data_IF_204790585977
#
_entry.id   IF_204790585977
#
_cell.length_a   1.000
_cell.length_b   1.000
_cell.length_c   1.000
_cell.angle_alpha   90.00
_cell.angle_beta   90.00
_cell.angle_gamma   90.00
#
_symmetry.space_group_name_H-M   'P 1'
#
loop_
_entity.id
_entity.type
_entity.pdbx_description
1 polymer ?
#
# COMPACT_ATOMS: atom_id res chain seq x y z
N UNK A 1 7.02 8.59 -19.21
CA UNK A 1 6.33 7.16 -18.72
C UNK A 1 5.39 7.54 -17.89
N UNK A 2 3.80 7.43 -17.65
CA UNK A 2 3.55 7.70 -16.48
C UNK A 2 3.72 6.94 -15.10
N UNK A 3 3.92 7.10 -13.62
CA UNK A 3 4.17 6.92 -12.24
C UNK A 3 3.27 5.78 -12.48
N UNK A 4 4.45 4.55 -11.88
CA UNK A 4 4.13 3.06 -12.05
C UNK A 4 3.72 3.09 -10.47
N UNK A 5 2.23 3.23 -10.26
CA UNK A 5 0.86 3.15 -9.37
C UNK A 5 0.96 1.69 -9.81
N UNK A 6 1.35 0.68 -8.55
CA UNK A 6 0.80 -0.29 -8.15
C UNK A 6 -0.48 -0.66 -8.05
N UNK A 7 -1.41 -1.71 -8.65
CA UNK A 7 -2.90 -1.63 -8.77
C UNK A 7 -2.84 -3.23 -7.62
N UNK A 8 -3.25 -3.05 -6.44
CA UNK A 8 -3.45 -4.08 -5.58
C UNK A 8 -4.84 -4.69 -4.96
N UNK A 9 -5.31 -5.54 -5.46
CA UNK A 9 -6.32 -6.57 -5.00
C UNK A 9 -6.27 -7.12 -3.44
N UNK A 10 -7.22 -6.04 -3.17
CA UNK A 10 -7.10 -6.84 -0.99
C UNK A 10 -8.35 -7.67 -1.09
N UNK A 11 -8.01 -8.83 -0.82
CA UNK A 11 -9.35 -9.67 -0.72
C UNK A 11 -8.87 -9.78 1.24
N UNK A 12 -10.37 -9.87 1.70
CA UNK A 12 -10.56 -10.71 2.93
C UNK A 12 -11.92 -11.65 2.67
N UNK A 13 -11.61 -12.72 3.09
CA UNK A 13 -12.48 -13.74 2.94
C UNK A 13 -12.85 -14.13 4.01
N UNK A 14 -14.29 -14.36 4.37
CA UNK A 14 -14.61 -14.95 6.15
C UNK A 14 -14.67 -13.97 6.88
N UNK A 15 -14.69 -12.73 6.73
CA UNK A 15 -14.56 -11.94 8.07
C UNK A 15 -16.07 -11.60 8.16
N UNK A 16 -15.89 -11.60 9.82
CA UNK A 16 -17.65 -11.90 10.63
C UNK A 16 -17.52 -10.41 11.11
N UNK A 17 -18.95 -9.41 10.40
CA UNK A 17 -19.22 -8.74 10.68
C UNK A 17 -19.77 -8.59 12.02
N UNK A 18 -19.95 -7.14 12.54
CA UNK A 18 -20.43 -7.33 14.23
C UNK A 18 -21.59 -7.46 14.47
N UNK A 19 -22.25 -7.91 13.43
CA UNK A 19 -23.63 -9.06 14.08
C UNK A 19 -22.89 -10.57 13.28
N UNK A 20 -22.03 -11.25 13.43
CA UNK A 20 -21.70 -12.26 13.06
C UNK A 20 -21.92 -12.70 12.00
N UNK A 21 -22.24 -12.03 10.79
CA UNK A 21 -22.77 -12.40 9.68
C UNK A 21 -20.91 -12.40 8.89
N UNK A 22 -20.77 -13.55 8.01
CA UNK A 22 -19.71 -14.09 6.78
C UNK A 22 -19.79 -13.37 6.06
N UNK A 23 -19.29 -12.09 5.56
CA UNK A 23 -18.71 -12.00 4.31
C UNK A 23 -17.28 -11.96 3.67
N UNK A 24 -17.47 -11.95 2.52
CA UNK A 24 -15.98 -11.65 2.11
C UNK A 24 -16.19 -10.36 0.96
N UNK A 25 -14.96 -9.56 1.58
CA UNK A 25 -14.66 -8.19 0.88
C UNK A 25 -13.69 -7.99 -0.19
N UNK A 26 -13.96 -7.17 -1.18
CA UNK A 26 -12.75 -7.17 -2.72
C UNK A 26 -12.23 -5.66 -1.83
N UNK A 27 -11.50 -5.20 -1.80
CA UNK A 27 -10.93 -3.83 -2.13
C UNK A 27 -9.97 -3.93 -3.58
N UNK A 28 -9.73 -2.95 -3.85
CA UNK A 28 -8.51 -1.99 -5.05
C UNK A 28 -8.18 -0.93 -4.44
N UNK A 29 -6.63 -0.95 -4.18
CA UNK A 29 -5.41 -0.30 -3.79
C UNK A 29 -4.52 0.11 -4.95
N UNK A 30 -4.04 1.58 -4.91
CA UNK A 30 -3.36 2.09 -6.04
C UNK A 30 -2.09 2.98 -5.23
N UNK A 31 -1.58 1.97 -4.10
CA UNK A 31 -0.28 2.72 -3.63
C UNK A 31 1.14 2.70 -4.26
N UNK A 32 1.67 3.98 -3.89
CA UNK A 32 2.82 4.41 -4.43
C UNK A 32 3.45 4.65 -3.81
N UNK A 33 4.90 3.60 -4.06
CA UNK A 33 6.05 4.10 -3.25
C UNK A 33 6.89 5.56 -3.51
N UNK A 34 6.88 6.52 -3.34
CA UNK A 34 7.13 7.45 -3.60
C UNK A 34 9.18 7.49 -3.78
N UNK A 35 9.81 6.34 -3.19
CA UNK A 35 10.81 6.33 -3.19
C UNK A 35 11.32 5.18 -4.72
N UNK A 36 10.66 4.70 -4.89
CA UNK A 36 11.26 3.50 -6.04
C UNK A 36 11.44 4.63 -7.28
N UNK A 37 10.80 5.46 -7.56
CA UNK A 37 10.85 6.23 -8.53
C UNK A 37 12.50 7.33 -8.77
N UNK A 38 13.22 7.60 -7.38
CA UNK A 38 14.44 7.90 -6.81
C UNK A 38 15.26 6.83 -6.91
N UNK A 39 15.00 5.32 -6.86
CA UNK A 39 15.77 4.24 -6.83
C UNK A 39 15.78 3.91 -8.09
N UNK A 40 15.42 3.98 -9.12
CA UNK A 40 15.36 3.42 -10.65
C UNK A 40 15.48 4.45 -11.72
N UNK A 41 15.17 5.56 -11.25
CA UNK A 41 15.88 6.91 -12.06
C UNK A 41 17.08 7.04 -12.52
N UNK A 42 18.11 6.66 -11.57
CA UNK A 42 19.37 7.30 -11.48
C UNK A 42 20.42 6.29 -12.82
N UNK A 43 20.57 7.44 -13.56
CA UNK A 43 21.09 7.21 -14.67
C UNK A 43 22.38 6.24 -15.03
N UNK A 44 23.56 6.19 -13.46
CA UNK A 44 24.22 4.95 -13.04
C UNK A 44 23.94 3.62 -12.83
N UNK A 45 22.40 3.34 -12.66
CA UNK A 45 21.98 1.95 -12.60
C UNK A 45 21.84 1.31 -13.97
N UNK A 46 21.05 1.93 -14.57
CA UNK A 46 20.59 1.59 -15.94
C UNK A 46 21.54 1.14 -16.93
N UNK A 47 22.74 2.02 -16.98
CA UNK A 47 23.65 1.57 -17.89
C UNK A 47 24.93 0.04 -17.07
N UNK A 48 24.55 -0.09 -16.47
CA UNK A 48 25.31 -1.48 -15.42
C UNK A 48 24.68 -2.67 -15.78
N UNK A 49 23.33 -2.63 -16.30
CA UNK A 49 22.99 -4.43 -16.88
C UNK A 49 21.84 -4.55 -15.49
N UNK A 50 22.12 -4.24 -14.39
CA UNK A 50 21.57 -4.79 -12.95
C UNK A 50 20.08 -3.88 -13.17
N UNK A 51 19.60 -4.71 -13.67
CA UNK A 51 17.89 -5.03 -13.10
C UNK A 51 17.86 -5.88 -12.06
N UNK A 52 18.56 -5.66 -11.16
CA UNK A 52 18.00 -6.12 -9.70
C UNK A 52 16.79 -5.16 -9.00
N UNK A 53 15.57 -5.92 -8.77
CA UNK A 53 14.47 -5.54 -8.34
C UNK A 53 14.37 -5.19 -6.51
N UNK A 54 15.94 -5.35 -6.29
CA UNK A 54 16.14 -5.01 -4.88
C UNK A 54 17.00 -3.52 -4.42
N UNK A 55 16.20 -3.13 -3.76
CA UNK A 55 16.96 -1.83 -2.81
C UNK A 55 18.14 -1.92 -2.39
N UNK A 56 19.13 -0.96 -2.95
CA UNK A 56 20.90 -1.19 -2.65
C UNK A 56 21.07 -0.48 -1.71
N UNK A 57 22.37 -0.80 -0.65
CA UNK A 57 22.59 -0.01 0.83
C UNK A 57 23.72 1.28 -0.33
N UNK A 58 23.39 1.42 -1.31
CA UNK A 58 24.53 2.76 -1.80
C UNK A 58 23.25 4.13 -1.64
N UNK A 59 21.81 3.50 -1.75
CA UNK A 59 20.91 4.64 -1.60
C UNK A 59 21.28 5.44 -0.27
N UNK A 60 21.56 4.61 0.41
CA UNK A 60 21.82 5.74 2.02
C UNK A 60 22.70 7.10 1.52
N UNK A 61 23.40 6.93 0.69
CA UNK A 61 24.55 7.94 0.54
C UNK A 61 23.55 8.87 -0.87
N UNK A 62 22.27 9.01 -1.10
CA UNK A 62 22.07 9.93 -2.25
C UNK A 62 21.89 11.13 -1.38
N UNK A 63 22.50 11.74 -1.83
CA UNK A 63 22.18 13.62 -1.59
C UNK A 63 20.73 13.88 -1.85
N UNK A 64 19.65 14.21 -1.19
CA UNK A 64 18.55 14.32 -1.28
C UNK A 64 18.05 15.41 -1.02
N UNK A 65 18.08 16.58 -1.86
CA UNK A 65 18.24 18.50 -1.74
C UNK A 65 16.20 18.46 -1.39
N UNK A 66 15.90 18.68 -0.31
CA UNK A 66 14.34 18.74 -0.64
C UNK A 66 13.49 18.63 0.77
N UNK A 67 12.22 18.54 0.65
CA UNK A 67 11.06 18.31 1.74
C UNK A 67 11.03 16.96 2.22
N UNK A 68 11.68 15.91 1.10
CA UNK A 68 11.44 14.13 1.04
C UNK A 68 12.35 13.90 1.40
N UNK A 69 13.59 14.21 2.35
CA UNK A 69 14.94 13.46 2.86
C UNK A 69 14.34 12.80 3.73
N UNK A 70 13.57 12.79 4.94
CA UNK A 70 13.22 12.27 6.05
C UNK A 70 12.44 10.51 5.43
N UNK A 71 11.09 11.22 5.06
CA UNK A 71 10.54 9.90 3.98
C UNK A 71 11.49 9.33 3.13
N UNK A 72 12.29 9.55 2.45
CA UNK A 72 13.46 8.69 2.01
C UNK A 72 14.40 7.98 2.55
N UNK A 73 14.93 8.70 3.84
CA UNK A 73 15.76 7.94 4.91
C UNK A 73 14.84 6.71 5.70
N UNK A 74 13.54 6.74 5.63
CA UNK A 74 13.27 6.02 6.63
C UNK A 74 12.41 5.05 5.51
N UNK A 75 12.12 5.09 4.66
CA UNK A 75 12.16 4.17 3.43
C UNK A 75 13.47 3.75 3.18
N UNK A 76 14.49 4.24 2.87
CA UNK A 76 15.96 3.33 2.53
C UNK A 76 16.31 1.87 4.04
N UNK A 77 15.73 3.28 5.25
CA UNK A 77 16.37 1.80 6.02
C UNK A 77 14.69 0.92 6.36
N UNK A 78 13.74 1.10 6.22
CA UNK A 78 12.67 0.34 5.98
C UNK A 78 12.55 -1.07 5.21
N UNK A 79 13.64 -0.69 4.03
CA UNK A 79 13.61 -1.29 2.70
C UNK A 79 14.56 -1.71 2.15
N UNK A 80 15.83 -1.44 2.75
CA UNK A 80 17.17 -1.90 2.23
C UNK A 80 16.92 -3.14 2.21
N UNK A 81 17.46 -4.06 0.95
CA UNK A 81 17.83 -5.10 0.67
C UNK A 81 16.01 -6.10 0.28
N UNK A 82 15.23 -4.85 0.36
CA UNK A 82 13.70 -5.93 0.09
C UNK A 82 13.49 -5.27 -1.65
N UNK A 83 13.30 -6.68 -2.21
CA UNK A 83 12.72 -6.48 -3.05
C UNK A 83 11.48 -5.68 -3.71
N UNK A 84 10.79 -5.03 -4.61
CA UNK A 84 9.28 -4.57 -5.28
C UNK A 84 8.60 -5.76 -4.93
N UNK A 85 8.71 -6.62 -5.07
CA UNK A 85 7.46 -7.85 -4.31
C UNK A 85 7.62 -7.86 -3.00
N UNK A 86 8.16 -7.71 -1.93
CA UNK A 86 7.96 -7.86 -0.78
C UNK A 86 7.60 -6.61 -0.12
N UNK A 87 7.77 -5.35 -0.85
CA UNK A 87 7.21 -4.34 -0.26
C UNK A 87 6.02 -3.96 -0.88
N UNK A 88 5.61 -4.89 -1.85
CA UNK A 88 4.51 -5.00 -2.38
C UNK A 88 3.02 -5.83 -1.61
N UNK A 89 4.16 -6.66 -1.22
CA UNK A 89 3.52 -7.97 -0.04
C UNK A 89 2.91 -7.09 1.29
N UNK A 90 3.96 -6.58 1.88
CA UNK A 90 3.40 -5.46 3.19
C UNK A 90 2.42 -4.87 2.97
N UNK A 91 2.74 -3.71 1.93
CA UNK A 91 1.31 -2.87 1.47
C UNK A 91 0.52 -3.85 1.37
N UNK A 92 0.41 -4.59 0.61
CA UNK A 92 -1.47 -5.61 0.48
C UNK A 92 -1.64 -6.06 1.81
N UNK A 93 -0.56 -6.61 2.74
CA UNK A 93 -0.89 -6.92 4.00
C UNK A 93 -1.52 -5.84 5.19
N UNK A 94 -0.39 -4.52 5.07
CA UNK A 94 -1.17 -3.67 6.17
C UNK A 94 -2.95 -3.49 5.16
N UNK A 95 -2.63 -3.25 4.39
CA UNK A 95 -4.45 -2.68 3.88
C UNK A 95 -5.33 -3.75 3.91
N UNK A 96 -5.28 -5.37 3.93
CA UNK A 96 -5.93 -6.27 4.38
C UNK A 96 -6.23 -6.32 6.07
N UNK A 97 -5.32 -6.08 6.60
CA UNK A 97 -5.50 -5.59 8.10
C UNK A 97 -6.22 -4.47 8.39
N UNK A 98 -6.27 -3.21 8.07
CA UNK A 98 -7.05 -2.30 8.26
C UNK A 98 -8.52 -2.72 7.24
N UNK A 99 -8.81 -2.95 6.03
CA UNK A 99 -9.87 -3.95 5.72
C UNK A 99 -10.98 -4.46 6.95
N UNK A 100 -10.08 -5.72 7.09
CA UNK A 100 -10.59 -6.06 8.31
C UNK A 100 -11.22 -6.08 9.51
N UNK A 101 -10.19 -4.92 9.96
CA UNK A 101 -10.59 -4.04 11.19
C UNK A 101 -11.60 -3.16 11.30
N UNK A 102 -11.91 -2.61 9.69
CA UNK A 102 -13.35 -1.60 9.77
C UNK A 102 -14.81 -2.79 9.26
N UNK A 103 -14.18 -3.91 8.79
CA UNK A 103 -15.28 -4.35 8.72
C UNK A 103 -16.20 -5.38 9.91
N UNK A 104 -15.15 -5.53 11.22
CA UNK A 104 -15.08 -5.79 12.47
C UNK A 104 -16.06 -4.50 13.08
N UNK A 105 -15.65 -3.85 12.82
CA UNK A 105 -16.85 -2.63 13.40
C UNK A 105 -17.89 -2.35 12.79
N UNK A 106 -18.56 -2.40 11.28
CA UNK A 106 -19.45 -2.14 10.77
C UNK A 106 -20.63 -3.27 10.69
N UNK A 107 -21.70 -3.10 10.58
CA UNK A 107 -22.66 -4.01 9.89
C UNK A 107 -22.56 -4.45 8.39
N UNK A 108 -23.17 -5.56 7.94
CA UNK A 108 -23.25 -5.77 6.14
C UNK A 108 -24.13 -4.85 5.87
N UNK A 109 -25.24 -4.20 6.10
CA UNK A 109 -26.18 -3.33 5.83
C UNK A 109 -25.55 -2.08 6.17
N UNK A 110 -24.52 -1.15 6.73
CA UNK A 110 -24.09 -0.01 6.99
C UNK A 110 -22.69 -0.72 5.53
N UNK A 111 -22.38 -1.17 5.38
CA UNK A 111 -21.02 -1.37 4.20
C UNK A 111 -22.13 -1.18 2.68
N UNK A 112 -22.83 -2.05 2.69
CA UNK A 112 -23.88 -1.38 1.56
C UNK A 112 -23.92 -0.37 1.26
N UNK A 113 -25.26 -0.07 1.96
CA UNK A 113 -25.78 1.22 2.19
C UNK A 113 -24.53 3.01 2.11
N UNK A 114 -23.33 2.60 2.40
CA UNK A 114 -22.35 3.60 2.55
C UNK A 114 -21.00 3.17 2.09
N UNK A 115 -20.78 2.18 0.84
CA UNK A 115 -19.95 2.14 0.19
C UNK A 115 -18.26 2.91 -0.12
N UNK A 116 -18.86 4.19 0.06
CA UNK A 116 -18.03 5.61 0.22
C UNK A 116 -17.07 5.71 1.10
N UNK A 117 -18.20 5.41 2.73
CA UNK A 117 -17.39 6.01 3.80
C UNK A 117 -16.95 4.92 4.25
N UNK A 118 -17.23 3.18 3.78
CA UNK A 118 -16.14 2.24 3.89
C UNK A 118 -15.16 2.43 3.42
N UNK A 119 -14.93 2.95 1.97
CA UNK A 119 -13.49 3.28 1.59
C UNK A 119 -12.65 4.17 1.91
N UNK A 120 -13.30 5.24 2.29
CA UNK A 120 -12.36 6.36 3.02
C UNK A 120 -12.20 6.22 4.37
N UNK A 121 -13.04 5.14 5.19
CA UNK A 121 -12.54 4.44 5.93
C UNK A 121 -11.09 3.84 6.59
N UNK A 122 -11.07 3.04 5.49
CA UNK A 122 -9.95 2.19 5.00
C UNK A 122 -8.81 2.84 4.68
N UNK A 123 -8.78 3.92 3.88
CA UNK A 123 -7.75 4.89 2.32
C UNK A 123 -7.25 5.39 4.13
N UNK A 124 -8.13 6.03 4.85
CA UNK A 124 -7.38 7.31 5.85
C UNK A 124 -6.72 6.34 7.31
N UNK A 125 -6.92 5.36 7.25
CA UNK A 125 -6.16 4.34 8.60
C UNK A 125 -5.01 4.04 7.90
N UNK A 126 -5.13 2.90 6.63
CA UNK A 126 -3.97 2.76 5.88
C UNK A 126 -2.80 3.88 5.03
N UNK A 127 -3.83 4.78 5.05
CA UNK A 127 -2.44 5.60 4.18
C UNK A 127 -1.78 6.26 5.06
N UNK A 128 -2.13 6.44 6.65
CA UNK A 128 -1.53 6.69 8.26
C UNK A 128 -0.20 5.94 8.24
N UNK A 129 -0.38 4.50 8.49
CA UNK A 129 0.40 3.70 8.63
C UNK A 129 1.48 3.56 7.41
N UNK A 130 0.80 3.57 6.30
CA UNK A 130 2.16 3.51 5.01
C UNK A 130 2.69 4.71 4.90
N UNK A 131 2.76 5.71 5.21
CA UNK A 131 3.08 6.96 5.03
C UNK A 131 4.28 6.67 5.95
N UNK A 132 3.99 6.02 6.89
CA UNK A 132 5.18 6.07 7.76
C UNK A 132 6.38 4.98 7.14
N UNK A 133 6.29 4.05 6.35
CA UNK A 133 7.17 3.44 5.48
C UNK A 133 7.23 4.15 4.27
N UNK A 134 6.77 5.27 4.36
CA UNK A 134 7.39 6.37 2.88
C UNK A 134 6.30 5.66 1.68
N UNK A 135 5.30 4.76 2.24
CA UNK A 135 4.18 4.62 0.70
C UNK A 135 3.09 5.15 0.79
N UNK A 136 2.57 5.83 -0.59
CA UNK A 136 1.78 6.96 0.00
C UNK A 136 0.13 6.17 -1.05
N UNK A 137 -0.49 5.82 -0.50
CA UNK A 137 -1.89 5.52 -1.03
C UNK A 137 -2.73 6.69 -1.99
N UNK A 138 -2.72 6.33 -3.16
CA UNK A 138 -3.47 7.49 -3.98
C UNK A 138 -4.83 7.25 -4.08
N UNK A 139 -5.48 5.71 -3.98
CA UNK A 139 -6.56 5.80 -3.95
C UNK A 139 -6.90 4.25 -2.68
N UNK A 140 -8.08 4.13 -2.43
CA UNK A 140 -8.77 3.23 -2.27
C UNK A 140 -10.39 2.72 -2.55
N UNK A 141 -10.76 1.78 -3.01
CA UNK A 141 -12.23 1.69 -4.10
C UNK A 141 -12.49 0.49 -3.36
N UNK A 142 -13.58 0.17 -2.62
CA UNK A 142 -14.71 -1.24 -2.17
C UNK A 142 -14.75 -1.80 -4.04
N UNK A 143 -14.58 -2.96 -4.50
CA UNK A 143 -14.81 -3.07 -5.51
C UNK A 143 -15.85 -4.06 -5.38
N UNK A 144 -16.35 -5.45 -4.36
CA UNK A 144 -16.80 -5.97 -4.48
C UNK A 144 -17.66 -6.74 -2.68
N UNK A 145 -18.59 -6.54 -2.69
CA UNK A 145 -19.11 -7.50 -1.02
C UNK A 145 -20.29 -9.18 -1.68
N UNK A 146 -19.71 -10.55 -0.72
CA UNK A 146 -20.30 -11.47 -1.17
C UNK A 146 -20.75 -11.72 0.37
N UNK A 147 -21.93 -12.27 0.75
CA UNK A 147 -22.34 -13.07 0.94
C UNK A 147 -22.42 -14.46 0.87
N UNK A 148 -22.17 -15.13 1.86
CA UNK A 148 -21.82 -16.66 1.58
C UNK A 148 -22.75 -17.65 2.22
#
# INVERSE_FOLDING_TARGET
>A
MPLNTMTLIIESPRIYTKLGVPITVTGVAQPFANFLRHIFYRPRFVDSGFLSDTIFPSFHKVKVNGANQEMLAAACEQFLGKTVAEIRDIAKETLEGHQRAIMGNMTVEEIYQDRKKFSKAVFEVASSDLVNMGISVVSYTLKDIKDD
#
